data_IF_798577521964
#
_entry.id   IF_798577521964
#
_cell.length_a   1.000
_cell.length_b   1.000
_cell.length_c   1.000
_cell.angle_alpha   90.00
_cell.angle_beta   90.00
_cell.angle_gamma   90.00
#
_symmetry.space_group_name_H-M   'P 1'
#
loop_
_entity.id
_entity.type
_entity.pdbx_description
1 polymer ?
#
# COMPACT_ATOMS: atom_id res chain seq x y z
N UNK A 1 8.00 -6.01 -27.53
CA UNK A 1 9.02 -6.83 -26.25
C UNK A 1 7.95 -6.66 -25.05
N UNK A 2 8.20 -7.75 -24.35
CA UNK A 2 6.72 -8.22 -22.87
C UNK A 2 7.27 -6.41 -22.39
N UNK A 3 6.25 -6.16 -21.40
CA UNK A 3 6.57 -5.63 -20.29
C UNK A 3 6.89 -5.70 -19.16
N UNK A 4 8.50 -5.37 -18.19
CA UNK A 4 8.27 -6.01 -17.17
C UNK A 4 7.55 -5.77 -15.79
N UNK A 5 6.57 -6.21 -15.94
CA UNK A 5 5.99 -5.78 -14.20
C UNK A 5 5.66 -6.35 -13.15
N UNK A 6 6.03 -5.82 -11.83
CA UNK A 6 5.49 -6.79 -10.61
C UNK A 6 4.63 -7.70 -10.56
N UNK A 7 4.55 -8.85 -10.35
CA UNK A 7 3.76 -10.42 -10.29
C UNK A 7 2.99 -10.18 -9.10
N UNK A 8 2.70 -8.68 -8.00
CA UNK A 8 2.57 -9.08 -7.20
C UNK A 8 1.07 -8.14 -6.87
N UNK A 9 -0.50 -8.99 -7.37
CA UNK A 9 -1.45 -8.57 -7.71
C UNK A 9 -1.78 -7.55 -6.09
N UNK A 10 -1.62 -7.91 -4.99
CA UNK A 10 -2.16 -7.28 -3.69
C UNK A 10 -1.72 -5.87 -4.03
N UNK A 11 -0.15 -5.64 -4.17
CA UNK A 11 0.61 -4.66 -4.14
C UNK A 11 0.22 -3.53 -5.12
N UNK A 12 -0.33 -3.68 -6.37
CA UNK A 12 -1.25 -2.67 -7.05
C UNK A 12 -2.53 -1.97 -6.06
N UNK A 13 -3.39 -2.81 -5.11
CA UNK A 13 -4.38 -2.18 -4.32
C UNK A 13 -3.71 -1.18 -3.52
N UNK A 14 -2.39 -1.61 -3.02
CA UNK A 14 -1.45 -0.56 -2.28
C UNK A 14 -1.31 0.50 -2.98
N UNK A 15 -0.65 0.40 -3.49
CA UNK A 15 -0.21 1.62 -4.43
C UNK A 15 -1.60 2.34 -4.73
N UNK A 16 -2.72 2.06 -5.04
CA UNK A 16 -3.80 2.93 -5.76
C UNK A 16 -4.65 3.85 -4.19
N UNK A 17 -4.98 2.88 -3.51
CA UNK A 17 -5.93 2.92 -2.58
C UNK A 17 -5.50 4.25 -1.32
N UNK A 18 -4.60 3.94 -0.91
CA UNK A 18 -4.08 5.43 -0.02
C UNK A 18 -3.99 6.58 -0.93
N UNK A 19 -3.10 6.82 -1.79
CA UNK A 19 -2.71 7.44 -2.79
C UNK A 19 -4.75 8.46 -3.07
N UNK A 20 -5.71 7.97 -3.64
CA UNK A 20 -6.87 7.96 -3.89
C UNK A 20 -7.63 8.51 -2.97
N UNK A 21 -7.68 8.39 -1.77
CA UNK A 21 -8.08 8.18 -0.59
C UNK A 21 -7.29 9.77 0.54
N UNK A 22 -5.95 9.88 -0.30
CA UNK A 22 -5.96 11.11 0.31
C UNK A 22 -6.29 11.93 -0.66
N UNK A 23 -6.19 11.86 -2.14
CA UNK A 23 -6.92 13.60 -3.13
C UNK A 23 -8.36 13.12 -2.60
N UNK A 24 -9.05 12.31 -2.28
CA UNK A 24 -10.23 12.38 -1.46
C UNK A 24 -10.74 13.00 -0.73
N UNK A 25 -9.50 13.44 0.47
CA UNK A 25 -9.43 14.37 1.36
C UNK A 25 -9.18 15.75 1.05
N UNK A 26 -8.00 15.71 0.29
CA UNK A 26 -7.70 17.29 0.36
C UNK A 26 -8.31 18.27 -1.02
N UNK A 27 -9.77 17.15 -1.31
CA UNK A 27 -10.19 17.80 -2.63
C UNK A 27 -9.14 17.47 -4.06
N UNK A 28 -9.73 17.01 -5.08
CA UNK A 28 -8.97 16.68 -6.43
C UNK A 28 -8.18 17.91 -7.12
N UNK A 29 -7.40 18.47 -7.71
CA UNK A 29 -6.37 19.20 -8.21
C UNK A 29 -5.48 18.58 -9.34
N UNK A 30 -5.78 19.56 -10.35
CA UNK A 30 -5.26 18.42 -11.51
C UNK A 30 -4.09 18.07 -11.41
N UNK A 31 -2.95 18.62 -10.52
CA UNK A 31 -1.39 18.06 -10.22
C UNK A 31 -1.56 16.43 -9.74
N UNK A 32 -3.11 16.02 -9.24
CA UNK A 32 -2.86 14.74 -8.80
C UNK A 32 -2.63 13.90 -10.00
N UNK A 33 -3.13 14.18 -11.27
CA UNK A 33 -2.71 13.13 -12.46
C UNK A 33 -1.00 12.81 -13.02
N UNK A 34 -0.63 14.14 -13.46
CA UNK A 34 0.99 13.74 -12.99
C UNK A 34 1.81 13.13 -11.46
N UNK A 35 1.21 13.65 -10.89
CA UNK A 35 1.75 12.87 -9.68
C UNK A 35 0.84 11.30 -9.17
N UNK A 36 -0.12 11.17 -9.86
CA UNK A 36 -0.42 9.45 -9.62
C UNK A 36 0.09 8.56 -10.62
N UNK A 37 0.30 9.48 -12.05
CA UNK A 37 0.97 8.62 -12.73
C UNK A 37 2.98 8.22 -13.06
N UNK A 38 3.08 9.60 -12.17
CA UNK A 38 4.72 9.39 -11.41
C UNK A 38 5.03 8.20 -10.39
N UNK A 39 3.97 8.45 -9.35
CA UNK A 39 3.65 7.31 -8.31
C UNK A 39 3.71 5.87 -9.00
N UNK A 40 2.57 5.26 -10.08
CA UNK A 40 2.69 4.58 -10.69
C UNK A 40 4.36 3.81 -11.60
N UNK A 41 4.66 5.69 -12.06
CA UNK A 41 6.28 4.48 -12.68
C UNK A 41 7.16 4.40 -11.84
N UNK A 42 7.26 5.44 -10.77
CA UNK A 42 8.20 5.40 -9.63
C UNK A 42 8.02 3.91 -9.02
N UNK A 43 7.02 3.31 -8.60
CA UNK A 43 6.86 1.62 -8.50
C UNK A 43 7.19 1.09 -8.80
N UNK A 44 7.01 0.84 -10.34
CA UNK A 44 7.17 0.39 -11.60
C UNK A 44 8.83 0.17 -11.51
N UNK A 45 9.70 0.92 -11.87
CA UNK A 45 10.80 1.34 -11.13
C UNK A 45 11.72 0.47 -10.07
N UNK A 46 10.47 0.60 -8.94
CA UNK A 46 11.07 -0.18 -7.57
C UNK A 46 11.57 -1.67 -7.60
N UNK A 47 10.61 -2.06 -8.84
CA UNK A 47 10.98 -3.35 -8.95
C UNK A 47 11.92 -3.95 -9.69
N UNK A 48 12.49 -3.63 -10.88
CA UNK A 48 13.57 -4.19 -11.17
C UNK A 48 14.83 -3.41 -10.21
N UNK A 49 14.71 -2.03 -9.68
CA UNK A 49 15.59 -1.34 -8.49
C UNK A 49 16.11 -2.26 -7.64
N UNK A 50 15.11 -3.33 -6.92
CA UNK A 50 15.11 -3.67 -5.69
C UNK A 50 16.00 -4.88 -6.29
N UNK A 51 15.89 -6.01 -7.93
CA UNK A 51 16.69 -7.05 -8.30
C UNK A 51 18.22 -6.59 -8.72
N UNK A 52 17.94 -5.21 -8.96
CA UNK A 52 19.53 -4.92 -8.94
C UNK A 52 20.43 -5.15 -8.00
N UNK A 53 19.84 -5.24 -6.81
CA UNK A 53 20.71 -5.94 -5.55
C UNK A 53 20.90 -7.03 -5.25
N UNK A 54 20.31 -8.02 -6.15
CA UNK A 54 20.96 -9.40 -5.74
C UNK A 54 21.81 -9.60 -6.91
N UNK A 55 22.79 -8.86 -7.49
CA UNK A 55 23.72 -8.77 -8.44
C UNK A 55 23.34 -9.86 -9.86
N UNK A 56 22.32 -9.99 -10.26
CA UNK A 56 22.42 -10.78 -11.29
C UNK A 56 21.48 -10.03 -12.29
N UNK A 57 21.57 -9.98 -13.55
CA UNK A 57 20.90 -9.62 -14.99
C UNK A 57 21.23 -8.00 -14.77
N UNK A 58 22.20 -7.75 -14.57
CA UNK A 58 22.82 -5.89 -14.08
C UNK A 58 21.97 -5.11 -15.14
N UNK A 59 22.55 -5.81 -16.19
CA UNK A 59 21.98 -4.62 -17.46
C UNK A 59 20.55 -4.56 -18.03
N UNK A 60 19.83 -5.82 -17.90
CA UNK A 60 18.48 -5.88 -18.11
C UNK A 60 17.75 -5.39 -17.25
N UNK A 61 18.10 -5.51 -15.49
CA UNK A 61 17.42 -4.36 -14.75
C UNK A 61 17.91 -3.04 -14.92
N UNK A 62 18.67 -2.63 -14.74
CA UNK A 62 19.27 -1.21 -15.17
C UNK A 62 17.96 -0.55 -16.29
N UNK A 63 18.43 -1.45 -17.85
CA UNK A 63 17.38 -0.94 -18.67
C UNK A 63 15.81 -0.55 -18.43
N UNK A 64 15.03 -1.62 -17.54
CA UNK A 64 14.05 -1.34 -16.91
C UNK A 64 13.51 -0.59 -15.83
N UNK A 65 14.41 -0.01 -15.13
CA UNK A 65 14.50 0.95 -14.09
C UNK A 65 15.14 1.94 -14.91
N UNK A 66 15.82 2.42 -15.72
CA UNK A 66 15.50 3.92 -16.21
C UNK A 66 14.25 3.93 -17.22
N UNK A 67 13.90 2.86 -17.51
CA UNK A 67 12.78 3.00 -18.93
C UNK A 67 11.62 3.76 -17.68
N UNK A 68 11.16 3.05 -16.42
CA UNK A 68 10.34 3.44 -15.96
C UNK A 68 10.73 4.89 -14.82
N UNK A 69 12.17 5.13 -14.02
CA UNK A 69 12.74 6.05 -13.79
C UNK A 69 12.34 7.72 -14.51
N UNK A 70 12.84 7.26 -15.62
CA UNK A 70 12.75 8.22 -16.37
C UNK A 70 11.26 9.36 -16.07
N UNK A 71 10.31 8.97 -16.99
CA UNK A 71 9.10 9.42 -16.80
C UNK A 71 8.30 9.28 -15.43
N UNK A 72 9.20 8.84 -14.71
CA UNK A 72 8.58 8.81 -13.24
C UNK A 72 8.95 10.27 -12.46
N UNK A 73 10.08 10.29 -12.79
CA UNK A 73 11.04 11.93 -12.18
C UNK A 73 10.42 13.12 -12.83
N UNK A 74 9.77 13.04 -14.38
CA UNK A 74 9.36 14.07 -14.72
C UNK A 74 8.28 14.60 -14.94
N UNK A 75 7.64 12.99 -14.44
CA UNK A 75 6.45 13.37 -14.18
C UNK A 75 5.56 14.31 -12.29
N UNK A 76 6.72 13.38 -11.52
CA UNK A 76 7.27 14.17 -9.96
C UNK A 76 7.42 15.50 -10.00
N UNK A 77 8.03 16.00 -10.82
CA UNK A 77 8.63 17.44 -11.01
C UNK A 77 7.37 18.18 -10.53
N UNK A 78 6.45 17.51 -11.47
CA UNK A 78 5.02 18.84 -11.39
C UNK A 78 4.49 18.97 -10.06
N UNK A 79 4.32 17.73 -9.13
CA UNK A 79 3.91 18.13 -7.68
C UNK A 79 5.17 18.99 -6.70
N UNK A 80 6.38 18.54 -7.14
CA UNK A 80 7.79 19.15 -6.44
C UNK A 80 8.09 20.51 -6.64
N UNK A 81 7.49 20.78 -7.87
CA UNK A 81 7.83 22.50 -8.15
C UNK A 81 6.32 23.26 -7.82
N UNK A 82 5.02 22.23 -7.70
CA UNK A 82 3.47 23.01 -7.39
C UNK A 82 4.22 23.31 -5.94
N UNK A 83 4.58 22.30 -4.89
CA UNK A 83 4.73 22.63 -3.71
C UNK A 83 5.70 21.65 -3.05
N UNK A 84 7.23 22.34 -3.13
CA UNK A 84 8.86 21.61 -2.93
C UNK A 84 8.62 21.21 -1.76
N UNK A 85 7.90 20.93 -0.59
CA UNK A 85 7.59 20.47 1.10
C UNK A 85 7.67 19.15 0.82
N UNK A 86 6.74 19.18 -0.16
CA UNK A 86 6.30 17.28 -0.39
C UNK A 86 7.62 16.49 -0.80
N UNK A 87 9.03 17.06 -0.85
CA UNK A 87 10.06 16.12 -1.21
C UNK A 87 10.14 15.49 0.55
N UNK A 88 9.48 16.15 1.70
CA UNK A 88 9.64 15.51 3.03
C UNK A 88 8.86 13.98 2.97
N UNK A 89 7.69 13.80 1.77
CA UNK A 89 7.64 12.28 1.97
C UNK A 89 8.36 11.09 1.15
N UNK A 90 9.20 11.81 0.10
CA UNK A 90 9.71 11.20 -1.09
C UNK A 90 10.72 10.83 0.03
N UNK A 91 11.63 11.78 0.80
CA UNK A 91 12.87 11.60 2.06
C UNK A 91 12.64 10.49 2.86
N UNK A 92 11.53 10.68 3.46
CA UNK A 92 10.54 9.60 4.34
C UNK A 92 10.34 8.18 3.96
N UNK A 93 10.54 8.34 2.21
CA UNK A 93 10.43 7.00 2.15
C UNK A 93 11.63 6.27 2.04
N UNK A 94 12.91 6.94 1.66
CA UNK A 94 14.38 6.43 1.38
C UNK A 94 14.68 5.40 2.57
N UNK A 95 14.55 5.78 3.82
CA UNK A 95 14.70 4.33 4.89
C UNK A 95 14.29 2.84 4.44
N UNK A 96 12.84 3.26 3.99
CA UNK A 96 11.37 2.03 4.00
C UNK A 96 12.43 1.55 2.74
N UNK A 97 12.83 2.09 1.76
CA UNK A 97 13.74 1.63 0.59
C UNK A 97 14.77 0.82 0.93
N UNK A 98 15.62 1.26 1.70
CA UNK A 98 17.01 0.52 2.09
C UNK A 98 15.90 -0.83 2.63
N UNK A 99 15.59 -0.63 3.63
CA UNK A 99 14.85 -2.38 4.29
C UNK A 99 14.55 -3.20 3.00
N UNK A 100 13.49 -2.48 2.09
CA UNK A 100 13.37 -3.39 1.12
C UNK A 100 14.46 -3.90 0.22
N UNK A 101 15.55 -2.76 -0.37
CA UNK A 101 17.19 -3.29 -1.13
C UNK A 101 17.49 -4.34 -0.30
N UNK A 102 17.87 -4.50 1.04
CA UNK A 102 18.68 -5.36 1.93
C UNK A 102 17.97 -7.18 2.29
N UNK A 103 16.10 -6.38 2.20
CA UNK A 103 15.77 -8.09 1.70
C UNK A 103 15.78 -8.55 0.91
N UNK A 104 15.86 -7.51 -0.19
CA UNK A 104 15.81 -8.10 -1.95
C UNK A 104 17.15 -9.01 -1.90
N UNK A 105 18.41 -8.44 -1.84
CA UNK A 105 19.49 -8.96 -1.74
C UNK A 105 20.18 -10.18 -0.91
N UNK A 106 18.94 -10.06 0.60
CA UNK A 106 19.10 -11.19 0.96
C UNK A 106 18.03 -12.77 0.56
N UNK A 107 17.57 -12.23 -0.80
CA UNK A 107 16.43 -13.42 -1.54
C UNK A 107 15.09 -13.66 -0.08
N UNK A 108 15.28 -12.91 0.89
CA UNK A 108 14.17 -12.58 1.94
C UNK A 108 12.89 -12.20 1.52
N UNK A 109 12.57 -11.57 -0.23
CA UNK A 109 11.76 -10.55 -0.27
C UNK A 109 10.21 -10.70 0.28
N UNK A 110 9.89 -12.08 1.30
CA UNK A 110 8.50 -12.37 1.55
C UNK A 110 8.41 -12.30 3.48
N UNK A 111 9.84 -11.87 3.94
CA UNK A 111 9.26 -11.25 5.38
C UNK A 111 8.55 -10.62 5.68
N UNK A 112 8.02 -10.34 6.63
CA UNK A 112 7.01 -9.45 7.73
C UNK A 112 7.41 -8.07 7.51
N UNK A 113 9.13 -8.01 8.15
CA UNK A 113 9.66 -6.25 7.96
C UNK A 113 9.07 -5.91 6.42
N UNK A 114 9.37 -6.79 5.42
CA UNK A 114 9.35 -5.84 3.96
C UNK A 114 8.09 -5.91 3.68
N UNK A 115 7.55 -6.23 4.47
CA UNK A 115 5.79 -6.14 3.47
C UNK A 115 5.72 -5.01 4.25
N UNK A 116 5.85 -4.76 5.47
CA UNK A 116 5.65 -3.64 6.67
C UNK A 116 6.72 -2.46 6.18
N UNK A 117 7.55 -2.37 5.51
CA UNK A 117 8.48 -1.02 5.06
C UNK A 117 7.58 -1.03 3.50
N UNK A 118 7.57 -1.65 2.55
CA UNK A 118 6.25 -1.30 1.81
C UNK A 118 4.93 -0.97 1.62
N UNK A 119 4.16 -1.42 3.05
CA UNK A 119 3.13 -1.09 3.43
C UNK A 119 2.77 0.57 3.56
N UNK A 120 4.27 0.67 4.47
CA UNK A 120 4.09 2.53 5.04
C UNK A 120 4.90 3.27 4.21
N UNK A 121 5.46 3.29 3.08
CA UNK A 121 5.93 3.78 2.00
C UNK A 121 4.48 3.66 0.55
N UNK A 122 3.84 3.09 0.93
CA UNK A 122 2.04 2.93 -0.03
C UNK A 122 1.26 4.33 0.92
N UNK A 123 1.74 4.12 2.18
CA UNK A 123 0.70 4.78 3.25
C UNK A 123 1.02 6.59 3.03
N UNK A 124 2.63 6.61 3.09
CA UNK A 124 3.14 7.91 3.20
C UNK A 124 2.99 8.55 1.47
N UNK A 125 2.54 7.94 1.13
CA UNK A 125 2.31 8.34 -0.54
C UNK A 125 0.61 9.15 -0.33
N UNK A 126 -0.60 8.12 0.34
CA UNK A 126 -1.48 8.54 0.37
C UNK A 126 -1.61 10.13 1.45
N UNK A 127 -0.74 10.02 2.12
CA UNK A 127 -0.42 11.55 3.41
C UNK A 127 0.43 12.59 1.83
N UNK A 128 0.95 11.99 1.19
CA UNK A 128 1.86 13.14 0.31
C UNK A 128 0.58 13.58 -0.74
N UNK A 129 -0.26 12.80 -1.33
CA UNK A 129 -1.54 13.05 -2.38
C UNK A 129 -2.55 14.31 -1.68
N UNK A 130 -2.96 13.86 -0.21
CA UNK A 130 -3.68 14.85 0.58
C UNK A 130 -2.88 16.33 0.84
N UNK A 131 -1.77 15.79 1.17
CA UNK A 131 -0.98 16.92 1.41
C UNK A 131 -0.51 18.05 0.33
N UNK A 132 -0.57 17.66 -1.05
CA UNK A 132 -0.17 18.57 -2.28
C UNK A 132 -1.39 20.11 -2.22
N UNK A 133 -2.47 19.35 -1.91
CA UNK A 133 -3.72 20.35 -2.07
C UNK A 133 -3.15 21.60 -1.24
N UNK A 134 -3.13 21.46 0.11
CA UNK A 134 -3.04 22.51 1.43
C UNK A 134 -2.18 22.53 1.91
N UNK A 135 -0.96 21.66 1.68
CA UNK A 135 0.55 21.47 2.42
C UNK A 135 0.57 21.47 4.06
N UNK A 136 -0.96 21.27 4.38
CA UNK A 136 -0.85 20.95 6.03
C UNK A 136 -1.11 18.96 6.09
N UNK A 137 -0.94 18.46 6.30
CA UNK A 137 -1.12 17.38 7.19
C UNK A 137 -2.32 17.24 7.98
N UNK A 138 -3.88 17.30 7.59
CA UNK A 138 -4.69 17.48 8.32
C UNK A 138 -5.02 16.16 9.30
N UNK A 139 -5.93 16.26 10.07
CA UNK A 139 -6.26 15.26 11.29
C UNK A 139 -7.08 14.16 10.39
N UNK A 140 -7.32 14.38 9.02
CA UNK A 140 -7.94 13.48 8.06
C UNK A 140 -7.24 12.67 7.31
N UNK A 141 -5.82 13.58 6.90
CA UNK A 141 -5.04 12.40 6.20
C UNK A 141 -4.30 11.77 7.14
N UNK A 142 -4.20 12.07 8.68
CA UNK A 142 -3.39 11.21 9.81
C UNK A 142 -3.73 9.72 9.76
N UNK A 143 -5.66 9.80 9.78
CA UNK A 143 -6.78 9.07 9.72
C UNK A 143 -6.78 8.06 8.94
N UNK A 144 -6.41 8.79 7.37
CA UNK A 144 -6.36 7.86 6.32
C UNK A 144 -5.14 6.56 6.10
N UNK A 145 -4.02 7.73 6.58
CA UNK A 145 -2.63 7.12 6.53
C UNK A 145 -2.93 5.85 7.86
N UNK A 146 -3.40 5.71 9.09
CA UNK A 146 -3.58 5.03 9.67
C UNK A 146 -4.76 4.18 9.70
N UNK A 147 -5.67 4.18 8.56
CA UNK A 147 -6.41 3.30 8.58
C UNK A 147 -6.20 2.63 7.36
N UNK A 148 -5.41 2.57 6.35
CA UNK A 148 -4.78 2.15 4.72
C UNK A 148 -3.58 1.34 5.23
N UNK A 149 -2.72 1.40 6.57
CA UNK A 149 -1.80 0.90 6.87
C UNK A 149 -1.90 -0.18 7.98
N UNK A 150 -3.31 -0.19 8.73
CA UNK A 150 -3.42 -1.09 9.53
C UNK A 150 -4.67 -2.04 8.39
N UNK A 151 -5.43 -1.53 7.66
CA UNK A 151 -5.81 -2.67 6.16
C UNK A 151 -5.13 -3.27 5.87
N UNK A 152 -3.87 -2.76 5.01
CA UNK A 152 -3.08 -3.17 4.42
C UNK A 152 -2.09 -4.26 5.12
N UNK A 153 -1.94 -4.02 6.70
CA UNK A 153 -1.16 -4.91 7.49
C UNK A 153 -2.11 -6.26 7.60
N UNK A 154 -3.44 -5.90 8.02
CA UNK A 154 -4.61 -6.60 8.23
C UNK A 154 -4.42 -8.16 6.78
N UNK A 155 -4.62 -7.55 5.62
CA UNK A 155 -4.23 -8.16 4.34
C UNK A 155 -3.31 -8.95 4.48
N UNK A 156 -1.87 -8.66 4.62
CA UNK A 156 -0.54 -9.37 5.07
C UNK A 156 -0.57 -10.73 6.02
N UNK A 157 -1.02 -10.49 7.37
CA UNK A 157 -1.79 -11.45 8.34
C UNK A 157 -2.68 -12.07 7.58
N UNK A 158 -3.35 -12.29 6.52
CA UNK A 158 -4.66 -13.16 6.41
C UNK A 158 -3.70 -14.03 4.92
N UNK A 159 -3.15 -13.03 4.00
CA UNK A 159 -2.38 -13.76 2.75
C UNK A 159 -1.25 -14.89 3.65
N UNK A 160 -0.86 -14.89 4.54
CA UNK A 160 0.25 -15.36 5.14
C UNK A 160 -0.34 -16.38 5.25
N UNK A 161 -1.36 -16.81 6.47
CA UNK A 161 -2.33 -17.51 6.63
C UNK A 161 -2.99 -18.34 6.08
N UNK A 162 -3.18 -17.64 4.41
CA UNK A 162 -4.23 -18.42 3.70
C UNK A 162 -3.22 -19.11 2.36
N UNK A 163 -2.44 -18.44 2.57
CA UNK A 163 -0.84 -19.10 1.42
C UNK A 163 0.28 -19.71 2.05
N UNK A 164 1.01 -19.03 2.77
CA UNK A 164 2.41 -19.57 3.22
C UNK A 164 2.56 -19.85 4.56
N UNK A 165 1.55 -19.55 5.68
CA UNK A 165 1.52 -20.30 6.70
C UNK A 165 0.50 -21.15 7.02
N UNK A 166 -0.09 -21.67 5.89
CA UNK A 166 -1.53 -22.25 5.88
C UNK A 166 -1.99 -23.60 7.21
N UNK A 167 -1.17 -23.95 7.84
CA UNK A 167 -1.03 -24.84 9.02
C UNK A 167 -0.32 -24.20 10.62
N UNK A 168 -0.04 -23.00 10.08
CA UNK A 168 0.69 -22.48 11.34
C UNK A 168 -0.40 -21.68 12.45
N UNK A 169 -0.50 -22.26 13.92
CA UNK A 169 -1.59 -22.26 14.42
C UNK A 169 -1.59 -20.91 15.11
N UNK A 170 -0.07 -20.44 15.37
CA UNK A 170 0.30 -18.58 15.90
C UNK A 170 -0.58 -17.83 14.59
N UNK A 171 0.18 -17.93 13.19
CA UNK A 171 -0.07 -16.87 12.26
C UNK A 171 -1.99 -17.35 12.17
N UNK A 172 -2.69 -18.03 12.72
CA UNK A 172 -3.82 -18.40 12.67
C UNK A 172 -4.73 -16.75 13.65
N UNK A 173 -4.38 -16.98 15.12
CA UNK A 173 -4.71 -16.23 15.82
C UNK A 173 -4.03 -14.82 15.79
N UNK A 174 -2.70 -14.96 15.34
CA UNK A 174 -2.08 -13.41 14.99
C UNK A 174 -3.21 -12.69 14.22
N UNK A 175 -3.52 -13.49 12.98
CA UNK A 175 -4.51 -13.00 12.05
C UNK A 175 -5.88 -12.65 12.27
N UNK A 176 -6.41 -13.69 13.44
CA UNK A 176 -7.89 -13.26 14.10
C UNK A 176 -7.86 -12.36 15.15
N UNK A 177 -7.53 -12.49 16.01
CA UNK A 177 -6.75 -10.95 16.99
C UNK A 177 -6.60 -9.80 16.54
N UNK A 178 -5.81 -9.64 15.39
CA UNK A 178 -6.17 -8.86 14.70
C UNK A 178 -6.83 -8.04 13.97
N UNK A 179 -7.43 -8.75 13.20
CA UNK A 179 -8.51 -8.50 12.67
C UNK A 179 -10.26 -8.22 13.52
N UNK A 180 -10.13 -8.65 14.88
CA UNK A 180 -11.53 -8.89 15.83
C UNK A 180 -10.78 -7.56 16.71
N UNK A 181 -9.51 -6.95 16.80
CA UNK A 181 -9.59 -6.07 17.43
C UNK A 181 -9.56 -4.48 16.91
N UNK A 182 -9.24 -4.32 15.65
CA UNK A 182 -9.19 -3.14 15.03
C UNK A 182 -10.74 -2.72 14.87
N UNK A 183 -11.59 -3.65 14.66
CA UNK A 183 -13.18 -2.97 14.53
C UNK A 183 -13.63 -2.40 15.91
N UNK A 184 -13.18 -2.86 16.77
CA UNK A 184 -13.37 -2.65 18.26
C UNK A 184 -12.49 -1.46 18.57
N UNK A 185 -11.13 -1.08 18.49
CA UNK A 185 -10.70 -0.06 18.72
C UNK A 185 -10.88 1.18 17.51
N UNK A 186 -11.48 1.21 16.65
CA UNK A 186 -11.65 2.19 15.85
C UNK A 186 -13.46 2.46 16.64
N UNK A 187 -14.06 1.73 17.04
CA UNK A 187 -15.69 2.07 17.75
C UNK A 187 -15.40 2.44 19.18
N UNK A 188 -14.13 2.45 19.56
CA UNK A 188 -14.22 2.67 21.35
C UNK A 188 -13.12 4.21 20.83
N UNK A 189 -12.62 4.22 19.64
CA UNK A 189 -12.41 5.98 19.30
C UNK A 189 -13.42 6.82 18.76
N UNK A 190 -14.47 6.25 18.36
CA UNK A 190 -16.20 6.95 18.11
C UNK A 190 -16.15 6.91 16.34
N UNK A 191 -14.42 5.97 15.96
CA UNK A 191 -15.02 6.03 14.19
C UNK A 191 -15.72 4.45 13.96
N UNK A 192 -17.07 4.63 14.23
CA UNK A 192 -17.71 4.10 13.92
C UNK A 192 -17.95 2.89 12.36
N UNK A 193 -17.19 4.43 11.33
CA UNK A 193 -17.73 4.36 9.90
C UNK A 193 -16.58 3.50 9.35
N UNK A 194 -15.77 3.84 10.20
CA UNK A 194 -14.54 3.16 9.89
C UNK A 194 -14.24 2.06 10.48
N UNK A 195 -14.53 1.30 11.26
CA UNK A 195 -14.84 0.18 11.82
C UNK A 195 -15.55 -0.13 11.00
N UNK A 196 -16.61 -0.21 10.21
CA UNK A 196 -17.36 -1.09 8.97
C UNK A 196 -16.85 -1.25 8.09
N UNK A 197 -15.57 -0.24 8.11
CA UNK A 197 -14.75 -0.34 6.80
C UNK A 197 -14.09 -1.79 6.69
N UNK A 198 -13.51 -2.32 8.15
CA UNK A 198 -12.93 -3.32 8.87
C UNK A 198 -13.48 -4.65 8.97
N UNK A 199 -14.79 -4.57 8.44
CA UNK A 199 -15.70 -5.54 8.60
C UNK A 199 -15.95 -6.75 7.95
N UNK A 200 -15.24 -6.72 6.62
CA UNK A 200 -15.48 -7.59 5.68
C UNK A 200 -14.09 -8.38 5.64
N UNK A 201 -13.15 -7.13 6.19
CA UNK A 201 -11.36 -8.02 6.41
C UNK A 201 -11.59 -8.95 7.70
N UNK A 202 -12.59 -8.76 8.79
CA UNK A 202 -12.64 -9.56 9.73
C UNK A 202 -13.42 -10.87 9.06
N UNK A 203 -14.63 -11.05 8.32
CA UNK A 203 -15.63 -11.88 8.14
C UNK A 203 -14.92 -12.90 7.32
N UNK A 204 -13.93 -12.43 6.18
CA UNK A 204 -13.00 -12.72 5.62
C UNK A 204 -11.75 -14.03 6.16
N UNK A 205 -11.03 -13.05 7.00
CA UNK A 205 -10.16 -13.82 8.08
C UNK A 205 -10.82 -14.95 8.68
N UNK A 206 -11.97 -14.91 9.25
CA UNK A 206 -12.63 -16.07 10.06
C UNK A 206 -13.10 -17.10 9.01
N UNK A 207 -13.91 -17.06 8.02
CA UNK A 207 -14.76 -17.43 7.13
C UNK A 207 -14.41 -18.25 6.15
N UNK A 208 -12.97 -17.66 5.83
CA UNK A 208 -11.85 -18.47 4.95
C UNK A 208 -10.72 -19.25 5.50
N UNK A 209 -10.78 -19.59 6.69
CA UNK A 209 -9.39 -20.05 7.71
C UNK A 209 -9.44 -21.69 6.99
N UNK A 210 -8.57 -22.37 6.44
CA UNK A 210 -8.54 -23.81 6.70
C UNK A 210 -9.31 -24.29 5.37
N UNK A 211 -10.06 -23.32 4.41
CA UNK A 211 -10.49 -23.64 3.22
C UNK A 211 -9.45 -24.10 2.29
N UNK A 212 -9.70 -24.52 1.40
CA UNK A 212 -8.78 -24.53 -0.12
C UNK A 212 -8.56 -23.64 -0.86
N UNK A 213 -8.61 -22.68 -0.71
CA UNK A 213 -8.67 -21.42 -2.01
C UNK A 213 -7.16 -21.23 -2.07
N UNK A 214 -7.52 -21.32 -3.75
CA UNK A 214 -6.08 -21.03 -4.10
C UNK A 214 -5.86 -19.81 -4.48
N UNK A 215 -3.94 -19.38 -4.66
CA UNK A 215 -3.86 -18.11 -4.54
C UNK A 215 -4.18 -16.62 -5.10
N UNK A 216 -5.25 -17.29 -6.56
CA UNK A 216 -5.54 -16.76 -7.55
C UNK A 216 -7.09 -15.84 -6.57
N UNK A 217 -8.08 -16.93 -6.24
CA UNK A 217 -8.88 -16.49 -5.36
C UNK A 217 -8.74 -15.72 -3.96
N UNK A 218 -7.65 -15.91 -3.40
CA UNK A 218 -7.10 -15.04 -2.43
C UNK A 218 -7.15 -13.41 -2.58
N UNK A 219 -6.50 -13.35 -3.79
CA UNK A 219 -6.18 -12.44 -4.61
C UNK A 219 -7.65 -11.72 -4.91
N UNK A 220 -8.64 -12.46 -5.66
CA UNK A 220 -9.76 -11.93 -5.98
C UNK A 220 -9.99 -10.97 -4.92
N UNK A 221 -10.42 -11.80 -3.95
CA UNK A 221 -11.01 -11.29 -2.58
C UNK A 221 -10.25 -10.39 -2.04
N UNK A 222 -9.34 -10.19 -1.73
CA UNK A 222 -8.37 -8.98 -1.46
C UNK A 222 -8.89 -7.68 -2.24
N UNK A 223 -9.08 -7.79 -3.85
CA UNK A 223 -9.10 -7.04 -4.53
C UNK A 223 -10.59 -6.43 -4.02
N UNK A 224 -11.31 -7.66 -4.24
CA UNK A 224 -13.24 -7.17 -3.48
C UNK A 224 -13.24 -6.14 -2.12
N UNK A 225 -12.43 -6.84 -1.25
CA UNK A 225 -12.19 -6.60 0.21
C UNK A 225 -12.01 -4.95 0.23
N UNK A 226 -10.58 -4.58 -0.76
CA UNK A 226 -10.04 -3.46 -0.57
C UNK A 226 -10.63 -2.27 -1.35
N UNK A 227 -11.70 -2.58 -2.11
CA UNK A 227 -12.31 -1.91 -2.96
C UNK A 227 -13.62 -1.51 -2.18
N UNK A 228 -14.16 -2.34 -1.16
CA UNK A 228 -15.32 -1.90 0.02
C UNK A 228 -14.67 -1.34 0.89
N UNK A 229 -13.78 -1.49 1.57
CA UNK A 229 -12.76 -0.71 2.23
C UNK A 229 -12.79 0.69 1.75
N UNK A 230 -12.14 1.07 0.68
CA UNK A 230 -12.06 2.22 -0.23
C UNK A 230 -13.52 3.00 -0.23
N UNK A 231 -14.37 2.38 -0.65
CA UNK A 231 -15.57 2.74 -0.62
C UNK A 231 -15.98 3.36 0.44
N UNK A 232 -15.88 2.57 1.72
CA UNK A 232 -16.34 2.74 2.82
C UNK A 232 -15.57 4.18 3.67
N UNK A 233 -14.35 4.31 3.53
CA UNK A 233 -13.55 4.83 3.38
C UNK A 233 -14.29 6.76 2.88
N UNK A 234 -14.44 6.40 1.92
CA UNK A 234 -14.58 7.39 0.88
C UNK A 234 -15.33 8.18 1.43
N UNK A 235 -16.59 7.08 1.88
CA UNK A 235 -17.75 7.94 2.36
C UNK A 235 -17.29 8.50 4.12
N UNK A 236 -16.80 8.06 4.83
CA UNK A 236 -16.37 8.72 5.87
C UNK A 236 -15.94 10.01 5.87
N UNK A 237 -14.99 10.32 4.74
CA UNK A 237 -14.35 11.53 4.39
C UNK A 237 -15.62 12.73 3.98
N UNK A 238 -16.04 12.09 2.72
CA UNK A 238 -17.43 13.04 2.45
C UNK A 238 -18.34 13.15 3.70
N UNK A 239 -18.50 12.84 5.38
CA UNK A 239 -19.27 13.46 6.19
C UNK A 239 -18.83 14.04 7.07
N UNK A 240 -17.40 14.47 7.04
CA UNK A 240 -17.05 15.87 7.50
C UNK A 240 -17.28 17.09 6.93
#
# INVERSE_FOLDING_TARGET
MKLFLPKQHGAWAMLIIPFWLGVVESKFIWQDIPFFIGWVMLYLATYPMLLLFKGKKISYYTKWTIIYLIPAIALLTVPLLTLPSISYFGLAMLPLFMVNAYFSSTNRDRALANDLSAILSFSIAGLASSYLAEGTVSVGALLLFSASMLFFLGCTFYVKTMIREKRNIHYKWLSWSYHFLLPIVWIVLGLWIVALAFIPSLLRAVGFYGKNISAKQVGIYEIANAAIFFMIMAIQISLK
#
